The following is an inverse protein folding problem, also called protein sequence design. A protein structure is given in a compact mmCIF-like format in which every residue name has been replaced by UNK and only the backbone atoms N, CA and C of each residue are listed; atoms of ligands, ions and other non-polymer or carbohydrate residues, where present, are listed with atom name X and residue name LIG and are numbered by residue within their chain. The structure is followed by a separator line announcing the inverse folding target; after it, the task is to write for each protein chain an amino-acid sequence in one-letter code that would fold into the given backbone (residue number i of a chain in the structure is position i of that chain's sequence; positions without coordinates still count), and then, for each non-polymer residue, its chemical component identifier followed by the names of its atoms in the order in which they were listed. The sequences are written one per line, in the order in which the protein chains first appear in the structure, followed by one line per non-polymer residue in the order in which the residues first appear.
data_IF_407873021712
#
_entry.id   IF_407873021712
#
_cell.length_a   1.000
_cell.length_b   1.000
_cell.length_c   1.000
_cell.angle_alpha   90.00
_cell.angle_beta   90.00
_cell.angle_gamma   90.00
#
_symmetry.space_group_name_H-M   'P 1'
#
loop_
_entity.id
_entity.type
_entity.pdbx_description
1 polymer ?
#
# COMPACT_ATOMS: atom_id res chain seq x y z
N UNK A 1 12.61 -22.98 -14.49
CA UNK A 1 11.84 -22.57 -13.96
C UNK A 1 10.91 -22.98 -14.52
N UNK A 2 9.87 -24.07 -13.48
CA UNK A 2 8.53 -24.59 -13.88
C UNK A 2 7.49 -24.05 -13.83
N UNK A 3 7.13 -23.97 -14.94
CA UNK A 3 6.38 -23.19 -15.58
C UNK A 3 4.76 -24.37 -15.91
N UNK A 4 4.66 -25.69 -15.14
CA UNK A 4 3.91 -26.05 -15.23
C UNK A 4 2.04 -25.74 -15.49
N UNK A 5 1.84 -24.48 -14.57
CA UNK A 5 0.38 -24.70 -14.56
C UNK A 5 -0.01 -23.37 -15.17
N UNK A 6 -0.74 -24.05 -16.27
CA UNK A 6 -1.39 -22.81 -16.84
C UNK A 6 -2.83 -22.39 -16.47
N UNK A 7 -3.58 -21.54 -15.73
CA UNK A 7 -4.39 -21.64 -15.35
C UNK A 7 -5.66 -20.73 -16.28
N UNK A 8 -6.44 -21.08 -16.78
CA UNK A 8 -7.67 -20.91 -17.77
C UNK A 8 -8.30 -19.98 -16.88
N UNK A 9 -9.03 -19.15 -17.53
CA UNK A 9 -9.66 -17.88 -17.47
C UNK A 9 -10.46 -17.62 -16.36
N UNK A 10 -11.58 -19.13 -16.19
CA UNK A 10 -12.64 -19.45 -15.22
C UNK A 10 -11.72 -19.76 -14.11
N UNK A 11 -10.71 -20.07 -13.97
CA UNK A 11 -9.83 -20.25 -12.48
C UNK A 11 -9.39 -19.12 -11.84
N UNK A 12 -9.57 -17.89 -12.44
CA UNK A 12 -9.31 -16.46 -11.71
C UNK A 12 -10.86 -15.97 -10.94
N UNK A 13 -12.24 -16.67 -11.37
CA UNK A 13 -13.18 -16.69 -11.09
C UNK A 13 -12.93 -16.57 -9.38
N UNK A 14 -12.38 -18.09 -8.75
CA UNK A 14 -12.53 -18.46 -7.59
C UNK A 14 -11.75 -17.62 -6.99
N UNK A 15 -12.23 -17.11 -5.63
CA UNK A 15 -11.65 -16.45 -5.08
C UNK A 15 -10.52 -17.19 -4.45
N UNK A 16 -10.64 -18.23 -3.72
CA UNK A 16 -9.33 -18.71 -3.03
C UNK A 16 -8.09 -19.49 -4.04
N UNK A 17 -8.56 -19.08 -5.39
CA UNK A 17 -7.82 -19.48 -6.63
C UNK A 17 -6.82 -18.22 -6.41
N UNK A 18 -7.30 -17.11 -6.44
CA UNK A 18 -7.10 -15.32 -6.28
C UNK A 18 -6.00 -15.43 -5.75
N UNK A 19 -6.67 -15.35 -4.09
CA UNK A 19 -5.55 -15.46 -3.09
C UNK A 19 -4.74 -16.62 -3.31
N UNK A 20 -4.06 -17.64 -3.63
CA UNK A 20 -3.53 -18.73 -3.50
C UNK A 20 -2.42 -18.09 -4.59
N UNK A 21 -2.49 -17.58 -5.62
CA UNK A 21 -1.45 -16.69 -6.81
C UNK A 21 -1.32 -15.44 -6.08
N UNK A 22 -1.59 -14.74 -5.48
CA UNK A 22 -1.33 -13.69 -4.80
C UNK A 22 -0.24 -13.52 -3.41
N UNK A 23 -0.50 -15.05 -2.31
CA UNK A 23 0.21 -15.43 -1.92
C UNK A 23 1.72 -15.65 -2.41
N UNK A 24 1.69 -16.48 -3.13
CA UNK A 24 2.72 -17.52 -4.16
C UNK A 24 3.65 -16.15 -4.69
N UNK A 25 2.86 -15.21 -4.97
CA UNK A 25 3.83 -14.32 -5.36
C UNK A 25 3.98 -12.92 -4.56
N UNK A 26 3.84 -13.32 -2.68
CA UNK A 26 4.44 -12.21 -2.08
C UNK A 26 4.98 -13.16 -1.88
N UNK A 27 5.29 -14.33 -1.24
CA UNK A 27 6.06 -14.90 -0.49
C UNK A 27 7.24 -15.08 -1.31
N UNK A 28 7.55 -14.97 -3.12
CA UNK A 28 8.15 -15.01 -4.21
C UNK A 28 9.02 -13.53 -4.03
N UNK A 29 8.44 -12.73 -3.89
CA UNK A 29 8.75 -11.28 -3.49
C UNK A 29 10.16 -11.31 -2.20
N UNK A 30 9.42 -11.87 -1.16
CA UNK A 30 9.76 -11.55 -0.07
C UNK A 30 10.99 -12.63 -0.07
N UNK A 31 11.31 -13.84 -0.47
CA UNK A 31 12.02 -14.36 -0.80
C UNK A 31 13.18 -13.58 -1.24
N UNK A 32 12.91 -13.03 -2.38
CA UNK A 32 14.17 -11.86 -3.25
C UNK A 32 14.69 -10.58 -2.73
N UNK A 33 13.53 -10.66 -1.72
CA UNK A 33 14.22 -9.16 -0.70
C UNK A 33 14.39 -9.16 0.66
N UNK A 34 14.33 -10.58 1.32
CA UNK A 34 14.32 -10.55 2.78
C UNK A 34 15.57 -11.44 3.11
N UNK A 35 16.55 -11.29 2.36
CA UNK A 35 18.05 -11.72 3.22
C UNK A 35 18.75 -10.51 3.49
N UNK A 36 18.85 -11.18 5.10
CA UNK A 36 19.81 -9.77 5.74
C UNK A 36 21.87 -9.97 5.12
N UNK A 37 21.96 -8.89 4.89
CA UNK A 37 23.00 -8.99 4.13
C UNK A 37 24.50 -9.62 5.44
N UNK A 38 24.59 -10.68 4.99
CA UNK A 38 26.03 -11.04 5.99
C UNK A 38 27.37 -10.90 4.03
N UNK A 39 28.39 -9.86 4.32
CA UNK A 39 29.49 -9.47 4.04
C UNK A 39 30.06 -10.60 2.75
N UNK A 40 29.94 -10.20 1.67
CA UNK A 40 30.68 -10.73 0.60
C UNK A 40 30.90 -9.48 -0.69
N UNK A 41 31.74 -9.23 -1.12
CA UNK A 41 32.24 -8.13 -1.93
C UNK A 41 32.11 -8.96 -3.30
N UNK A 42 30.71 -8.35 -4.11
CA UNK A 42 30.84 -9.08 -5.54
C UNK A 42 29.91 -7.93 -6.13
N UNK A 43 30.64 -7.20 -6.88
CA UNK A 43 29.94 -6.50 -8.27
C UNK A 43 28.44 -6.67 -8.50
N UNK A 44 27.65 -6.58 -8.28
CA UNK A 44 26.48 -7.06 -8.85
C UNK A 44 25.33 -5.68 -8.60
N UNK A 45 24.83 -5.48 -10.24
CA UNK A 45 24.10 -4.22 -10.76
C UNK A 45 22.83 -4.37 -10.08
N UNK A 46 21.62 -3.73 -10.13
CA UNK A 46 20.76 -3.81 -9.85
C UNK A 46 19.81 -4.32 -10.42
N UNK A 47 19.13 -5.43 -10.24
CA UNK A 47 18.18 -5.66 -11.04
C UNK A 47 17.40 -4.38 -11.74
N UNK A 48 17.33 -4.12 -12.60
CA UNK A 48 16.67 -3.08 -13.60
C UNK A 48 15.89 -3.98 -14.83
N UNK A 49 14.94 -4.18 -14.70
CA UNK A 49 13.99 -4.50 -16.13
C UNK A 49 14.63 -3.29 -17.26
N UNK A 50 15.48 -4.08 -18.01
CA UNK A 50 15.81 -3.30 -18.97
C UNK A 50 14.83 -3.39 -20.49
N UNK A 51 14.48 -2.11 -20.92
CA UNK A 51 14.05 -2.05 -22.05
C UNK A 51 14.86 -2.03 -23.18
N UNK A 52 14.34 -2.22 -24.48
CA UNK A 52 15.52 -2.00 -25.22
C UNK A 52 15.93 -1.21 -25.62
N UNK A 53 15.60 0.14 -25.16
CA UNK A 53 16.28 0.96 -25.51
C UNK A 53 17.26 1.94 -24.38
N UNK A 54 17.25 1.21 -23.18
CA UNK A 54 18.58 1.19 -22.67
C UNK A 54 18.44 2.36 -21.51
N UNK A 55 17.34 3.05 -21.32
CA UNK A 55 17.26 3.96 -20.28
C UNK A 55 16.49 3.36 -18.89
N UNK A 56 16.94 3.76 -17.94
CA UNK A 56 16.47 3.11 -16.91
C UNK A 56 15.17 4.07 -16.54
N UNK A 57 13.78 3.61 -16.52
CA UNK A 57 12.62 4.19 -16.55
C UNK A 57 12.38 3.75 -15.08
N UNK A 58 12.76 4.26 -13.59
CA UNK A 58 12.35 4.34 -12.53
C UNK A 58 10.67 4.60 -12.57
N UNK A 59 9.57 3.74 -12.85
CA UNK A 59 8.21 4.14 -13.30
C UNK A 59 7.96 4.35 -12.09
N UNK A 60 7.20 5.71 -12.09
CA UNK A 60 6.63 6.69 -10.78
C UNK A 60 5.85 6.01 -10.12
N UNK A 61 5.87 5.65 -8.69
CA UNK A 61 5.20 5.05 -7.98
C UNK A 61 3.88 4.74 -8.45
N UNK A 62 2.89 6.13 -8.64
CA UNK A 62 1.79 6.98 -8.98
C UNK A 62 1.40 5.66 -10.33
N UNK A 63 2.12 5.29 -11.46
CA UNK A 63 2.02 5.12 -12.82
C UNK A 63 1.97 3.65 -12.38
N UNK A 64 2.84 2.78 -11.75
CA UNK A 64 2.71 1.53 -11.38
C UNK A 64 1.23 1.13 -10.13
N UNK A 65 0.94 2.13 -9.50
CA UNK A 65 -0.07 2.11 -8.78
C UNK A 65 -1.40 1.72 -9.78
N UNK A 66 -1.69 2.63 -10.88
CA UNK A 66 -2.75 3.23 -12.12
C UNK A 66 -2.55 2.15 -12.68
N UNK A 67 -1.40 1.20 -12.83
CA UNK A 67 -1.52 -0.02 -13.54
C UNK A 67 -1.69 -1.05 -12.87
N UNK A 68 -1.85 -1.63 -12.00
CA UNK A 68 -2.37 -2.66 -10.93
C UNK A 68 -3.53 -2.40 -10.64
N UNK A 69 -4.03 -1.51 -10.99
CA UNK A 69 -6.05 -0.68 -10.68
C UNK A 69 -6.65 -1.83 -11.79
N UNK A 70 -6.05 -1.38 -12.90
CA UNK A 70 -6.36 -1.48 -14.19
C UNK A 70 -6.68 -3.15 -14.14
N UNK A 71 -5.90 -3.90 -13.91
CA UNK A 71 -5.48 -5.37 -13.55
C UNK A 71 -6.25 -5.88 -12.49
N UNK A 72 -6.14 -5.15 -11.67
CA UNK A 72 -7.43 -5.94 -10.24
C UNK A 72 -8.73 -5.57 -10.56
N UNK A 73 -8.93 -4.70 -11.43
CA UNK A 73 -10.69 -4.04 -11.47
C UNK A 73 -10.86 -3.46 -10.54
N UNK A 74 -10.08 -2.95 -9.75
CA UNK A 74 -10.02 -2.17 -8.54
C UNK A 74 -9.40 -0.57 -9.34
N UNK A 75 -10.37 0.46 -8.22
CA UNK A 75 -10.09 2.05 -8.58
C UNK A 75 -8.92 2.63 -8.08
N UNK A 76 -8.81 3.26 -8.47
CA UNK A 76 -7.41 4.43 -8.22
C UNK A 76 -7.72 4.51 -6.43
N UNK A 77 -9.31 5.39 -6.33
CA UNK A 77 -9.15 5.49 -4.57
C UNK A 77 -9.20 3.81 -3.60
N UNK A 78 -9.09 3.19 -4.47
CA UNK A 78 -9.54 1.94 -3.39
C UNK A 78 -8.00 1.28 -2.90
N UNK A 79 -6.76 1.89 -4.19
CA UNK A 79 -5.73 1.49 -3.95
C UNK A 79 -4.76 2.13 -2.98
N UNK A 80 -5.50 3.99 -3.28
CA UNK A 80 -4.49 4.72 -2.30
C UNK A 80 -5.11 4.31 -0.65
N UNK A 81 -6.55 3.66 -1.06
CA UNK A 81 -6.68 3.55 0.95
C UNK A 81 -6.31 2.29 1.08
N UNK A 82 -6.00 1.31 0.50
CA UNK A 82 -5.26 0.24 1.04
C UNK A 82 -3.22 0.56 1.19
N UNK A 83 -2.93 1.63 0.13
CA UNK A 83 -1.95 2.12 0.61
C UNK A 83 -1.36 2.83 1.47
N UNK A 84 -2.57 3.53 2.03
CA UNK A 84 -2.79 4.74 3.55
C UNK A 84 -2.20 3.58 4.83
N UNK A 85 -3.35 2.85 4.42
CA UNK A 85 -4.19 1.77 5.92
C UNK A 85 -2.72 0.82 5.97
N UNK A 86 -1.98 0.28 4.83
CA UNK A 86 -0.69 -0.73 4.78
C UNK A 86 0.21 0.43 5.45
N UNK A 87 0.54 1.59 5.36
CA UNK A 87 1.33 2.37 5.57
C UNK A 87 1.19 2.66 7.34
N UNK A 88 0.39 2.54 7.70
CA UNK A 88 0.22 2.73 8.96
C UNK A 88 0.46 1.78 9.49
N UNK A 89 -0.12 0.26 8.93
CA UNK A 89 0.21 -1.19 9.78
C UNK A 89 1.72 -1.08 10.04
N UNK A 90 2.81 -0.53 9.28
CA UNK A 90 4.19 -0.24 9.90
C UNK A 90 4.58 0.87 10.02
N UNK A 91 3.53 0.93 10.93
CA UNK A 91 4.46 2.64 11.64
C UNK A 91 5.09 3.92 10.89
N UNK A 92 4.49 4.09 9.33
CA UNK A 92 4.97 4.76 8.45
C UNK A 92 4.04 5.78 8.56
N UNK A 93 3.43 6.56 9.47
CA UNK A 93 2.25 7.55 10.24
C UNK A 93 2.11 8.83 8.95
N UNK A 94 3.52 9.27 8.96
CA UNK A 94 3.71 10.58 7.91
C UNK A 94 3.40 10.04 6.97
N UNK A 95 3.93 8.77 6.31
CA UNK A 95 3.32 8.72 4.52
C UNK A 95 1.95 8.25 4.47
N UNK A 96 1.32 7.89 5.34
CA UNK A 96 0.18 7.40 5.62
C UNK A 96 -0.76 8.84 5.58
N UNK A 97 -0.63 9.56 6.53
CA UNK A 97 -1.31 11.14 6.61
C UNK A 97 -1.16 11.69 5.08
N UNK A 98 -0.35 11.37 4.45
CA UNK A 98 -0.25 12.63 3.14
C UNK A 98 -1.07 11.56 2.32
N UNK A 99 -0.97 10.47 1.76
CA UNK A 99 -2.01 9.67 1.14
C UNK A 99 -3.49 9.98 1.56
N UNK A 100 -3.63 9.91 2.95
CA UNK A 100 -5.13 10.08 3.68
C UNK A 100 -5.64 11.84 2.98
N UNK A 101 -4.50 12.85 2.89
CA UNK A 101 -4.69 14.09 2.65
C UNK A 101 -5.43 14.07 0.96
N UNK A 102 -4.03 13.55 0.47
CA UNK A 102 -5.02 13.47 -1.00
C UNK A 102 -5.96 12.92 -1.60
N UNK A 103 -6.35 11.75 -0.56
CA UNK A 103 -8.01 10.83 -0.59
C UNK A 103 -8.94 11.85 -0.33
N UNK A 104 -9.08 12.75 1.03
CA UNK A 104 -9.81 13.80 1.70
C UNK A 104 -9.86 14.86 0.37
N UNK A 105 -9.02 15.24 -0.25
CA UNK A 105 -9.32 16.31 -1.35
C UNK A 105 -10.20 15.88 -2.58
N UNK A 106 -9.19 14.86 -2.97
CA UNK A 106 -9.74 14.41 -4.47
C UNK A 106 -10.73 12.77 -4.65
N UNK A 107 -11.40 12.59 -3.83
CA UNK A 107 -12.01 11.28 -3.57
C UNK A 107 -12.94 11.91 -2.39
N UNK A 108 -13.59 13.12 -2.78
CA UNK A 108 -14.64 13.36 -1.29
C UNK A 108 -15.80 12.14 -1.54
N UNK A 109 -16.03 11.15 -0.59
CA UNK A 109 -17.17 10.20 -0.47
C UNK A 109 -17.17 9.61 0.83
N UNK A 110 -18.27 8.85 1.17
CA UNK A 110 -18.28 8.01 1.93
C UNK A 110 -17.02 6.86 2.43
N UNK A 111 -16.36 6.26 0.99
CA UNK A 111 -15.67 5.36 1.12
C UNK A 111 -14.67 5.78 1.76
N UNK A 112 -14.26 7.04 1.27
CA UNK A 112 -12.97 8.02 1.69
C UNK A 112 -13.08 8.24 3.29
N UNK A 113 -14.58 8.84 3.37
CA UNK A 113 -14.72 8.49 5.36
C UNK A 113 -14.54 7.25 6.11
N UNK A 114 -14.84 5.81 5.48
CA UNK A 114 -14.45 4.99 6.32
C UNK A 114 -13.20 4.74 6.26
N UNK A 115 -12.32 5.09 5.44
CA UNK A 115 -11.14 5.01 5.61
C UNK A 115 -10.21 6.26 6.35
N UNK A 116 -10.26 7.15 6.28
CA UNK A 116 -10.35 8.40 7.90
C UNK A 116 -10.49 7.33 8.97
N UNK A 117 -11.89 7.06 8.78
CA UNK A 117 -12.07 6.80 10.48
C UNK A 117 -11.31 5.58 10.90
N UNK A 118 -11.00 4.38 10.10
CA UNK A 118 -10.26 3.72 10.07
C UNK A 118 -8.78 3.74 10.83
N UNK A 119 -8.45 4.53 9.96
CA UNK A 119 -6.96 5.17 9.93
C UNK A 119 -6.91 6.04 11.59
N UNK A 120 -8.21 6.70 12.05
CA UNK A 120 -8.04 7.82 13.16
C UNK A 120 -7.70 5.96 14.46
N UNK A 121 -8.70 5.12 14.28
CA UNK A 121 -9.07 4.19 15.23
C UNK A 121 -7.45 3.32 15.17
N UNK A 122 -7.09 3.34 13.88
CA UNK A 122 -5.75 2.72 13.85
C UNK A 122 -5.11 3.17 14.92
N UNK A 123 -4.66 4.52 14.62
CA UNK A 123 -3.77 5.15 15.17
C UNK A 123 -3.99 5.42 16.43
N UNK A 124 -5.31 5.40 17.06
CA UNK A 124 -5.98 5.18 18.45
C UNK A 124 -4.99 3.77 18.89
N UNK A 125 -4.89 3.21 18.57
CA UNK A 125 -4.84 1.82 18.65
C UNK A 125 -2.96 1.24 19.16
N UNK A 126 -2.30 2.05 18.07
CA UNK A 126 -0.75 2.33 18.02
C UNK A 126 -0.22 2.84 19.23
N UNK A 127 -0.99 3.84 19.53
CA UNK A 127 -0.75 4.69 20.95
C UNK A 127 -1.02 4.08 22.24
N UNK A 128 -2.56 2.56 22.11
CA UNK A 128 -2.67 1.75 23.19
C UNK A 128 -1.64 1.03 23.34
N UNK A 129 -0.81 0.50 22.55
CA UNK A 129 -0.06 -0.52 22.00
C UNK A 129 1.50 -0.20 22.19
N UNK A 130 1.71 1.32 22.26
CA UNK A 130 3.14 1.54 22.03
C UNK A 130 4.03 1.26 20.77
N UNK A 131 2.78 1.54 19.21
CA UNK A 131 3.86 1.01 18.08
C UNK A 131 4.96 2.10 18.22
N UNK A 132 6.02 1.21 17.75
CA UNK A 132 6.95 2.29 16.90
C UNK A 132 6.66 2.90 16.10
N UNK A 133 6.37 4.23 15.88
CA UNK A 133 5.80 5.46 14.80
C UNK A 133 6.64 6.27 13.82
N UNK A 134 6.83 6.40 12.79
CA UNK A 134 7.47 7.64 11.95
C UNK A 134 7.03 8.27 12.18
N UNK A 135 6.51 9.58 12.45
CA UNK A 135 5.58 10.43 12.77
C UNK A 135 6.17 11.58 11.93
N UNK A 136 5.80 12.40 11.23
CA UNK A 136 6.05 13.78 10.96
C UNK A 136 6.82 14.95 12.26
N UNK A 137 8.00 15.54 11.87
CA UNK A 137 8.55 16.72 12.85
C UNK A 137 7.48 17.01 13.69
N UNK A 138 7.26 17.51 14.35
CA UNK A 138 6.47 18.48 15.55
C UNK A 138 4.79 18.07 15.29
N UNK A 139 4.61 16.90 15.51
CA UNK A 139 3.44 16.38 14.96
C UNK A 139 2.59 16.03 15.81
N UNK A 140 1.59 16.36 16.54
CA UNK A 140 0.53 16.61 17.28
C UNK A 140 -0.39 15.32 16.78
N UNK A 141 -0.02 14.29 17.45
CA UNK A 141 -0.78 13.01 16.94
C UNK A 141 -1.85 13.02 17.86
N UNK A 142 -2.61 13.52 18.82
CA UNK A 142 -3.64 13.32 19.39
C UNK A 142 -5.07 14.68 18.25
N UNK A 143 -4.11 15.53 18.33
CA UNK A 143 -4.77 16.54 17.07
C UNK A 143 -5.07 16.03 15.74
N UNK A 144 -4.28 15.65 14.78
CA UNK A 144 -4.39 14.47 14.11
C UNK A 144 -5.47 13.68 14.00
N UNK A 145 -5.80 12.94 14.94
CA UNK A 145 -6.95 11.56 15.06
C UNK A 145 -7.76 12.52 15.42
N UNK A 146 -8.28 13.55 15.75
CA UNK A 146 -9.75 14.02 16.21
C UNK A 146 -9.65 14.92 14.56
N UNK A 147 -8.83 15.37 14.16
CA UNK A 147 -8.89 15.77 12.59
C UNK A 147 -9.32 14.97 11.45
N UNK A 148 -9.07 13.68 11.64
CA UNK A 148 -9.53 12.73 10.49
C UNK A 148 -10.85 11.91 11.19
N UNK A 149 -10.74 12.14 12.55
CA UNK A 149 -12.35 11.57 13.05
C UNK A 149 -13.54 12.24 12.55
N UNK A 150 -13.33 13.49 12.43
CA UNK A 150 -14.20 14.71 12.42
C UNK A 150 -14.46 14.57 10.67
N UNK A 151 -13.56 14.77 9.90
CA UNK A 151 -13.26 14.61 8.26
C UNK A 151 -14.15 13.49 8.14
N UNK A 152 -13.76 12.42 8.49
CA UNK A 152 -14.51 11.45 8.60
C UNK A 152 -16.15 10.84 8.88
N UNK A 153 -16.32 11.66 10.11
CA UNK A 153 -17.99 12.33 10.21
C UNK A 153 -18.49 12.76 9.15
N UNK A 154 -17.87 13.85 8.71
CA UNK A 154 -18.70 14.62 7.72
C UNK A 154 -18.83 14.02 6.19
N UNK A 155 -17.77 12.79 5.54
CA UNK A 155 -17.97 12.35 4.74
C UNK A 155 -18.76 11.09 4.81
N UNK A 156 -18.98 10.35 6.07
CA UNK A 156 -19.98 9.40 6.25
C UNK A 156 -21.38 10.03 6.63
N UNK A 157 -22.03 11.04 6.31
CA UNK A 157 -23.16 11.61 6.86
C UNK A 157 -23.34 12.53 5.62
N UNK A 158 -22.76 12.28 4.68
CA UNK A 158 -23.26 12.89 3.12
C UNK A 158 -23.90 12.08 2.38
#
# INVERSE_FOLDING_TARGET
EDFDVFFTPSNYEDPNIRKQIQEHHITAYENTHGRPSSKAKATTTPVVAKDPDGKTKTISTEAGLRRLGRQLQRTEQELWSDLALRALGVGKVHKALKILSELYEHHYNTNTGKVLFTAARTLCQMLEADVPMVLPDDSDLPMVIHDLACQAITLCHS
#
